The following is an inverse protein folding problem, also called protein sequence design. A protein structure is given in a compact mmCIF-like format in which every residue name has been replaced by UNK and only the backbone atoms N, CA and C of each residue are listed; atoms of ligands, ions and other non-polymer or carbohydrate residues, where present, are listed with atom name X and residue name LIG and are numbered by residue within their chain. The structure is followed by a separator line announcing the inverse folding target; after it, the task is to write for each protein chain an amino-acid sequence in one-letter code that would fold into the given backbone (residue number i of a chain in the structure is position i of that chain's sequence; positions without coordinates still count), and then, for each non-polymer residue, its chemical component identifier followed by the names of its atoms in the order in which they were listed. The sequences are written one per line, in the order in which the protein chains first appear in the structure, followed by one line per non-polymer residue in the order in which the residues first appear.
data_IF_307771562844
#
_entry.id   IF_307771562844
#
_cell.length_a   1.000
_cell.length_b   1.000
_cell.length_c   1.000
_cell.angle_alpha   90.00
_cell.angle_beta   90.00
_cell.angle_gamma   90.00
#
_symmetry.space_group_name_H-M   'P 1'
#
loop_
_entity.id
_entity.type
_entity.pdbx_description
1 polymer ?
#
# COMPACT_ATOMS: atom_id res chain seq x y z
N UNK A 1 16.57 -2.96 5.50
CA UNK A 1 15.60 -2.24 5.10
C UNK A 1 15.26 -0.72 6.77
N UNK A 2 15.70 -1.20 8.21
CA UNK A 2 15.12 -0.45 8.97
C UNK A 2 16.48 -0.20 9.55
N UNK A 3 17.97 -0.45 9.13
CA UNK A 3 19.17 0.22 9.51
C UNK A 3 19.25 1.00 8.83
N UNK A 4 19.06 0.86 7.23
CA UNK A 4 19.27 1.97 5.94
C UNK A 4 18.21 3.19 6.14
N UNK A 5 17.04 3.21 6.70
CA UNK A 5 16.24 3.83 7.42
C UNK A 5 16.56 4.32 8.08
N UNK A 6 17.19 4.09 9.59
CA UNK A 6 17.76 4.74 10.71
C UNK A 6 19.01 5.21 10.15
N UNK A 7 19.96 4.91 9.57
CA UNK A 7 20.70 5.93 8.67
C UNK A 7 20.74 6.85 7.58
N UNK A 8 19.48 6.74 6.95
CA UNK A 8 18.72 7.75 6.28
C UNK A 8 18.42 9.01 7.09
N UNK A 9 17.17 8.60 8.26
CA UNK A 9 17.34 9.26 9.30
C UNK A 9 18.48 10.69 10.22
N UNK A 10 19.45 9.58 10.26
CA UNK A 10 20.82 10.45 10.45
C UNK A 10 21.38 11.20 9.75
N UNK A 11 21.21 11.14 8.45
CA UNK A 11 21.36 11.96 7.59
C UNK A 11 20.60 13.47 7.71
N UNK A 12 19.22 13.38 8.40
CA UNK A 12 18.27 14.16 8.01
C UNK A 12 16.96 13.97 7.22
N UNK A 13 17.13 12.91 6.66
CA UNK A 13 15.71 11.95 5.84
C UNK A 13 14.87 11.67 7.06
N UNK A 14 13.64 12.44 6.78
CA UNK A 14 12.75 12.06 8.00
C UNK A 14 11.99 10.81 7.61
N UNK A 15 11.69 10.02 8.37
CA UNK A 15 10.41 9.09 8.05
C UNK A 15 9.29 9.37 7.41
N UNK A 16 8.90 10.49 7.54
CA UNK A 16 7.51 11.24 6.47
C UNK A 16 8.46 11.93 5.46
N UNK A 17 9.16 11.82 4.80
CA UNK A 17 9.69 11.97 3.35
C UNK A 17 10.19 10.93 2.65
N UNK A 18 10.34 9.90 3.34
CA UNK A 18 10.46 8.10 2.66
C UNK A 18 8.80 7.97 2.80
N UNK A 19 8.36 8.29 3.29
CA UNK A 19 6.76 7.54 2.92
C UNK A 19 6.10 8.35 1.94
N UNK A 20 6.26 9.72 1.97
CA UNK A 20 5.91 10.56 0.87
C UNK A 20 6.81 10.00 -0.66
N UNK A 21 7.94 9.70 -0.72
CA UNK A 21 8.71 9.07 -2.22
C UNK A 21 8.06 8.14 -2.09
N UNK A 22 7.58 7.59 -1.15
CA UNK A 22 7.09 6.07 -1.34
C UNK A 22 5.97 5.98 -2.58
N UNK A 23 4.87 6.90 -1.64
CA UNK A 23 3.43 6.41 -1.92
C UNK A 23 3.43 7.22 -3.52
N UNK A 24 4.61 8.14 -4.09
CA UNK A 24 4.54 9.21 -4.96
C UNK A 24 4.85 8.02 -5.96
N UNK A 25 5.79 7.20 -5.63
CA UNK A 25 6.35 6.07 -6.61
C UNK A 25 5.02 5.34 -7.01
N UNK A 26 4.69 5.09 -6.06
CA UNK A 26 3.37 4.11 -6.36
C UNK A 26 2.08 4.68 -7.11
N UNK A 27 2.34 6.22 -6.63
CA UNK A 27 1.04 6.94 -7.63
C UNK A 27 1.45 7.09 -9.51
N UNK A 28 2.86 6.84 -9.83
CA UNK A 28 3.33 7.62 -10.35
C UNK A 28 3.48 6.26 -11.65
N UNK A 29 3.68 4.86 -10.81
CA UNK A 29 4.05 3.85 -11.51
C UNK A 29 2.26 3.19 -12.31
N UNK A 30 0.94 3.77 -11.30
CA UNK A 30 -0.37 3.69 -11.81
C UNK A 30 -0.69 4.73 -12.61
N UNK A 31 -0.54 5.73 -12.56
CA UNK A 31 -0.46 6.77 -13.88
C UNK A 31 0.49 6.76 -15.00
N UNK A 32 1.57 6.25 -15.22
CA UNK A 32 2.40 5.70 -16.24
C UNK A 32 1.72 4.54 -16.74
N UNK A 33 1.40 3.62 -16.11
CA UNK A 33 1.11 2.32 -16.45
C UNK A 33 -0.61 1.81 -16.98
N UNK A 34 -1.67 3.24 -16.69
CA UNK A 34 -3.08 2.82 -16.84
C UNK A 34 -3.28 4.18 -17.12
N UNK A 35 -2.27 5.74 -17.61
CA UNK A 35 -2.94 6.40 -18.32
C UNK A 35 -3.96 6.18 -19.46
N UNK A 36 -5.10 6.90 -20.18
CA UNK A 36 -5.97 7.42 -19.41
C UNK A 36 -6.14 6.83 -18.38
N UNK A 37 -6.35 7.80 -17.16
CA UNK A 37 -7.23 7.29 -15.96
C UNK A 37 -8.54 7.80 -15.92
N UNK A 38 -9.60 8.45 -16.78
CA UNK A 38 -10.37 9.11 -17.09
C UNK A 38 -11.67 7.58 -17.05
N UNK A 39 -12.52 7.62 -16.46
CA UNK A 39 -13.74 6.25 -16.46
C UNK A 39 -12.87 5.23 -15.37
N UNK A 40 -11.73 5.40 -14.61
CA UNK A 40 -11.16 4.43 -13.74
C UNK A 40 -11.38 4.17 -12.43
N UNK A 41 -12.00 3.01 -11.85
CA UNK A 41 -12.29 3.18 -10.41
C UNK A 41 -10.97 2.32 -9.97
N UNK A 42 -10.27 3.24 -9.05
CA UNK A 42 -9.29 2.87 -8.22
C UNK A 42 -10.03 2.55 -6.96
N UNK A 43 -9.40 1.53 -6.00
CA UNK A 43 -9.43 1.49 -4.55
C UNK A 43 -8.62 0.90 -3.97
N UNK A 44 -8.10 1.95 -2.91
CA UNK A 44 -6.82 1.91 -2.22
C UNK A 44 -7.36 1.20 -0.89
N UNK A 45 -6.79 -0.11 -0.65
CA UNK A 45 -7.01 -0.68 1.03
C UNK A 45 -6.22 -0.81 1.57
N UNK A 46 -6.20 0.26 2.71
CA UNK A 46 -5.30 0.79 3.65
C UNK A 46 -5.08 -0.34 5.02
N UNK A 47 -4.30 -0.06 5.66
CA UNK A 47 -4.09 -0.93 7.32
C UNK A 47 -3.88 0.18 8.29
N UNK A 48 -3.46 -0.16 9.24
CA UNK A 48 -3.28 1.12 10.28
C UNK A 48 -2.18 1.29 10.74
N UNK A 49 -0.91 0.67 9.98
CA UNK A 49 0.19 0.75 9.65
C UNK A 49 1.03 1.96 8.49
N UNK A 50 2.46 1.96 8.74
CA UNK A 50 3.24 2.72 7.99
C UNK A 50 2.94 2.68 6.31
N UNK A 51 2.53 1.02 6.16
CA UNK A 51 1.82 0.25 4.70
C UNK A 51 0.79 1.48 4.17
N UNK A 52 -0.10 1.56 5.25
CA UNK A 52 -1.45 2.30 4.69
C UNK A 52 -1.14 3.65 5.12
N UNK A 53 0.35 4.26 5.44
CA UNK A 53 0.30 5.88 5.46
C UNK A 53 1.01 5.76 3.80
N UNK A 54 1.73 5.19 3.38
CA UNK A 54 2.14 4.81 1.86
C UNK A 54 0.96 4.88 0.71
N UNK A 55 -0.24 4.15 1.35
CA UNK A 55 -1.35 4.12 0.65
C UNK A 55 -2.39 5.47 0.84
N UNK A 56 -2.11 6.46 1.67
CA UNK A 56 -3.18 7.57 1.95
C UNK A 56 -2.19 8.90 1.49
N UNK A 57 -0.42 8.56 0.87
CA UNK A 57 0.34 9.14 0.33
C UNK A 57 -0.33 8.90 -1.36
N UNK A 58 -0.26 7.62 -1.88
CA UNK A 58 -0.54 7.44 -2.92
C UNK A 58 -2.00 8.14 -3.89
N UNK A 59 -2.60 7.86 -2.62
CA UNK A 59 -4.24 8.16 -2.94
C UNK A 59 -4.24 9.77 -2.86
N UNK A 60 -3.52 10.57 -1.96
CA UNK A 60 -3.37 12.17 -2.61
C UNK A 60 -2.88 12.36 -3.53
N UNK A 61 -1.75 11.80 -4.55
CA UNK A 61 -1.31 12.06 -5.62
C UNK A 61 -2.23 11.38 -6.34
N UNK A 62 -2.75 10.69 -6.58
CA UNK A 62 -3.84 10.27 -7.66
C UNK A 62 -5.38 10.91 -7.55
N UNK A 63 -5.36 11.60 -6.49
CA UNK A 63 -6.93 12.20 -6.56
C UNK A 63 -6.20 13.94 -7.43
N UNK A 64 -5.65 13.62 -7.96
CA UNK A 64 -5.16 14.89 -8.93
C UNK A 64 -5.63 14.81 -10.33
N UNK A 65 -5.88 13.77 -10.92
CA UNK A 65 -5.94 12.79 -11.95
C UNK A 65 -7.82 12.44 -12.09
N UNK A 66 -8.08 12.77 -13.56
CA UNK A 66 -9.95 12.64 -13.32
C UNK A 66 -10.25 10.55 -13.35
N UNK A 67 -10.34 10.19 -12.16
CA UNK A 67 -10.21 8.85 -11.64
C UNK A 67 -11.21 8.97 -10.40
N UNK A 68 -12.34 8.00 -10.28
CA UNK A 68 -12.96 7.44 -9.87
C UNK A 68 -12.17 6.63 -8.55
N UNK A 69 -11.76 7.26 -7.09
CA UNK A 69 -10.64 6.81 -6.27
C UNK A 69 -11.76 6.93 -4.93
N UNK A 70 -11.34 5.80 -4.39
CA UNK A 70 -11.79 5.48 -3.24
C UNK A 70 -10.85 4.74 -2.01
N UNK A 71 -10.72 5.12 -0.73
CA UNK A 71 -9.51 4.92 0.29
C UNK A 71 -10.26 4.06 1.31
N UNK A 72 -10.39 2.73 1.47
CA UNK A 72 -10.37 1.97 2.55
C UNK A 72 -9.89 1.62 3.25
N UNK A 73 -9.92 2.00 4.64
CA UNK A 73 -9.26 1.96 5.95
C UNK A 73 -9.70 0.38 6.74
N UNK A 74 -8.84 -0.46 6.35
CA UNK A 74 -9.27 -1.69 7.60
C UNK A 74 -9.19 -1.91 8.94
N UNK A 75 -9.54 -0.77 9.31
CA UNK A 75 -9.98 -0.71 10.90
C UNK A 75 -10.35 0.64 11.20
N UNK A 76 -10.26 0.92 12.77
CA UNK A 76 -10.42 2.38 13.16
C UNK A 76 -9.54 3.49 12.97
N UNK A 77 -10.17 4.57 12.37
CA UNK A 77 -9.49 5.93 12.22
C UNK A 77 -8.34 6.00 13.96
N UNK A 78 -8.45 5.80 14.96
CA UNK A 78 -7.61 5.61 16.19
C UNK A 78 -7.11 4.93 16.29
N UNK A 79 -6.43 3.80 15.62
CA UNK A 79 -5.85 2.47 15.57
C UNK A 79 -4.25 3.28 14.88
N UNK A 80 -4.80 4.27 13.59
CA UNK A 80 -3.40 4.92 13.00
C UNK A 80 -2.81 5.74 13.93
N UNK A 81 -1.55 4.98 14.36
CA UNK A 81 -0.86 5.61 15.60
C UNK A 81 0.16 6.27 15.31
N UNK A 82 0.82 5.46 14.14
CA UNK A 82 2.66 6.12 13.42
C UNK A 82 2.55 7.74 13.15
N UNK A 83 3.63 8.31 13.62
CA UNK A 83 3.75 9.61 13.74
C UNK A 83 3.55 10.45 11.88
N UNK A 84 3.92 9.13 10.64
CA UNK A 84 4.02 9.84 9.26
C UNK A 84 2.61 9.31 8.91
N UNK A 85 1.91 8.14 9.37
CA UNK A 85 0.69 7.71 8.72
C UNK A 85 -0.47 8.59 9.17
N UNK A 86 -0.33 8.96 10.60
CA UNK A 86 -1.69 9.55 11.27
C UNK A 86 -1.87 11.13 9.99
N UNK A 87 -0.68 12.32 9.78
CA UNK A 87 -0.91 13.48 9.68
C UNK A 87 -1.50 12.83 7.98
N UNK A 88 -1.13 11.89 7.19
CA UNK A 88 -1.67 12.01 6.19
C UNK A 88 -2.90 10.82 5.76
N UNK A 89 -3.54 10.21 6.80
CA UNK A 89 -4.86 9.95 7.52
C UNK A 89 -5.68 11.17 7.18
N UNK A 90 -5.06 12.33 8.19
CA UNK A 90 -6.01 13.08 8.43
C UNK A 90 -6.15 14.33 7.21
N UNK A 91 -4.95 14.75 6.07
CA UNK A 91 -5.36 14.90 4.87
C UNK A 91 -6.51 14.30 4.24
N UNK A 92 -6.56 12.78 3.88
CA UNK A 92 -7.56 12.23 3.50
C UNK A 92 -9.05 12.35 3.98
N UNK A 93 -9.21 12.60 4.80
CA UNK A 93 -10.43 12.92 5.88
C UNK A 93 -10.83 13.97 5.59
N UNK A 94 -9.94 15.22 4.65
CA UNK A 94 -10.31 16.63 4.69
C UNK A 94 -10.61 16.63 3.39
N UNK A 95 -10.01 15.63 2.09
CA UNK A 95 -10.30 15.70 0.65
C UNK A 95 -11.96 15.47 0.23
N UNK A 96 -12.32 16.55 -0.67
CA UNK A 96 -13.36 16.00 -1.35
C UNK A 96 -13.13 15.58 -2.90
N UNK A 97 -12.17 15.34 -3.37
CA UNK A 97 -11.65 14.91 -4.24
C UNK A 97 -11.67 12.85 -4.58
N UNK A 98 -11.65 12.52 -3.59
CA UNK A 98 -12.18 11.34 -3.07
C UNK A 98 -12.79 10.83 -2.33
N UNK A 99 -13.51 9.52 -2.48
CA UNK A 99 -14.13 8.82 -1.38
C UNK A 99 -13.68 8.24 0.00
N UNK A 100 -13.92 8.23 1.29
CA UNK A 100 -13.21 7.43 2.05
C UNK A 100 -13.99 7.27 3.24
N UNK A 101 -13.93 5.74 3.38
CA UNK A 101 -14.51 4.82 4.57
C UNK A 101 -13.49 4.54 5.64
N UNK A 102 -14.00 3.98 6.61
CA UNK A 102 -13.12 2.89 7.69
C UNK A 102 -13.64 1.52 7.77
N UNK A 103 -13.48 0.51 8.57
CA UNK A 103 -14.14 -0.55 8.81
C UNK A 103 -15.09 -0.52 10.28
N UNK A 104 -15.42 0.98 10.47
CA UNK A 104 -16.48 1.28 11.71
C UNK A 104 -17.65 1.84 11.16
N UNK A 105 -17.83 2.05 9.66
CA UNK A 105 -18.53 2.76 8.90
C UNK A 105 -19.71 2.03 8.87
N UNK A 106 -20.95 2.49 9.29
CA UNK A 106 -22.20 1.93 8.46
C UNK A 106 -21.70 0.99 7.32
N UNK A 107 -22.61 -0.02 7.44
CA UNK A 107 -22.81 -0.85 6.01
C UNK A 107 -20.78 -0.99 5.36
N UNK A 108 -20.28 -0.92 6.13
CA UNK A 108 -18.80 -1.61 5.40
C UNK A 108 -18.77 -2.82 4.62
N UNK A 109 -18.60 -4.11 5.20
CA UNK A 109 -18.89 -5.35 4.62
C UNK A 109 -19.50 -4.39 2.86
N UNK A 110 -20.47 -4.21 3.05
CA UNK A 110 -21.18 -3.87 1.71
C UNK A 110 -20.91 -2.98 0.60
N UNK A 111 -20.49 -2.16 1.32
CA UNK A 111 -19.73 -0.95 0.77
C UNK A 111 -18.48 -1.31 -0.32
N UNK A 112 -17.60 -2.11 0.68
CA UNK A 112 -16.51 -2.70 0.70
C UNK A 112 -16.26 -3.82 -0.69
N UNK A 113 -17.44 -4.42 -0.83
CA UNK A 113 -17.77 -5.88 -1.42
C UNK A 113 -18.37 -4.95 -2.79
N UNK A 114 -18.78 -4.04 -2.95
CA UNK A 114 -19.41 -3.14 -4.08
C UNK A 114 -18.25 -2.72 -4.35
N UNK A 115 -17.26 -2.01 -3.86
CA UNK A 115 -16.21 -0.96 -4.32
C UNK A 115 -15.02 -2.01 -5.06
N UNK A 116 -14.48 -2.82 -4.53
CA UNK A 116 -13.96 -4.24 -4.79
C UNK A 116 -14.67 -4.81 -6.04
N UNK A 117 -15.77 -4.87 -6.15
CA UNK A 117 -16.30 -5.61 -7.61
C UNK A 117 -16.43 -4.67 -8.51
N UNK A 118 -16.71 -3.35 -8.48
CA UNK A 118 -16.38 -2.47 -9.79
C UNK A 118 -15.25 -1.83 -9.42
N UNK A 119 -13.80 -2.15 -8.72
CA UNK A 119 -12.62 -1.71 -9.19
C UNK A 119 -11.75 -2.47 -10.60
N UNK A 120 -11.30 -1.35 -10.80
CA UNK A 120 -9.90 -1.62 -12.62
C UNK A 120 -9.20 -2.06 -11.52
N UNK A 121 -8.63 -0.98 -10.98
CA UNK A 121 -7.13 -1.22 -9.99
C UNK A 121 -7.27 -0.92 -8.72
N UNK A 122 -6.83 -2.19 -7.78
CA UNK A 122 -7.14 -2.33 -6.44
C UNK A 122 -5.28 -1.83 -6.05
N UNK A 123 -5.38 -0.92 -5.28
CA UNK A 123 -3.98 -0.90 -4.63
C UNK A 123 -3.74 -1.56 -3.13
N UNK A 124 -3.08 -2.99 -3.37
CA UNK A 124 -2.88 -3.36 -1.52
C UNK A 124 -2.13 -2.22 -0.83
N UNK A 125 -1.92 -1.72 0.05
CA UNK A 125 -1.78 -1.38 1.60
C UNK A 125 -2.04 -1.61 2.84
N UNK A 126 -2.54 -2.84 2.89
CA UNK A 126 -2.78 -3.47 4.21
C UNK A 126 -1.53 -3.71 5.33
N UNK A 127 -0.58 -4.88 4.55
CA UNK A 127 0.57 -4.84 6.06
C UNK A 127 2.09 -4.98 4.80
N UNK A 128 2.89 -3.84 5.29
CA UNK A 128 3.87 -4.27 5.12
C UNK A 128 5.03 -5.31 6.00
N UNK A 129 6.17 -4.65 6.19
CA UNK A 129 7.33 -5.76 6.57
C UNK A 129 7.36 -6.08 8.18
N UNK A 130 6.25 -5.17 9.02
CA UNK A 130 6.09 -5.25 9.57
C UNK A 130 5.01 -6.90 11.01
N UNK A 131 4.24 -7.15 10.00
CA UNK A 131 3.71 -8.65 9.99
C UNK A 131 3.86 -9.74 9.94
N UNK A 132 3.76 -10.56 10.77
CA UNK A 132 4.20 -12.09 11.13
C UNK A 132 2.88 -12.80 11.57
N UNK A 133 2.95 -13.90 11.40
CA UNK A 133 2.05 -15.40 11.28
C UNK A 133 0.66 -15.44 10.38
N UNK A 134 -0.28 -15.56 11.16
CA UNK A 134 -1.00 -15.81 10.45
C UNK A 134 -2.11 -14.97 10.38
N UNK A 135 -2.54 -14.56 8.96
CA UNK A 135 -3.53 -13.31 9.09
C UNK A 135 -4.58 -13.60 9.38
N UNK A 136 -5.27 -12.88 10.50
CA UNK A 136 -6.64 -13.12 11.39
C UNK A 136 -7.79 -12.21 10.42
N UNK A 137 -8.84 -12.45 10.80
CA UNK A 137 -10.17 -11.95 10.25
C UNK A 137 -10.29 -10.46 11.16
N UNK A 138 -10.47 -9.23 10.58
CA UNK A 138 -11.60 -9.54 9.20
C UNK A 138 -10.47 -9.42 8.08
N UNK A 139 -9.14 -8.97 7.93
CA UNK A 139 -8.16 -8.84 7.32
C UNK A 139 -7.87 -10.66 6.12
N UNK A 140 -8.19 -11.69 6.77
CA UNK A 140 -8.56 -12.80 6.11
C UNK A 140 -9.25 -13.04 5.13
N UNK A 141 -10.68 -12.54 5.43
CA UNK A 141 -12.03 -12.07 4.23
C UNK A 141 -11.17 -11.48 3.40
N UNK A 142 -11.22 -10.29 3.98
CA UNK A 142 -10.33 -9.24 3.01
C UNK A 142 -9.51 -9.55 1.45
N UNK A 143 -8.33 -10.00 2.06
CA UNK A 143 -7.83 -10.41 1.04
C UNK A 143 -8.26 -12.00 0.36
N UNK A 144 -8.95 -12.25 0.54
CA UNK A 144 -9.71 -13.55 -0.40
C UNK A 144 -10.50 -13.07 -1.72
N UNK A 145 -11.10 -11.50 -0.84
CA UNK A 145 -11.49 -10.83 -1.48
C UNK A 145 -11.36 -10.44 -2.72
N UNK A 146 -9.92 -9.48 -2.49
CA UNK A 146 -9.29 -8.87 -3.01
C UNK A 146 -8.81 -9.64 -3.92
N UNK A 147 -8.43 -10.97 -3.97
CA UNK A 147 -7.67 -12.42 -4.55
C UNK A 147 -8.77 -12.62 -5.78
N UNK A 148 -10.65 -12.39 -5.53
CA UNK A 148 -11.76 -13.16 -6.41
C UNK A 148 -11.87 -11.90 -7.33
N UNK A 149 -11.24 -10.58 -7.04
CA UNK A 149 -11.42 -9.79 -7.95
C UNK A 149 -10.76 -9.42 -9.19
N UNK A 150 -11.27 -9.37 -10.66
CA UNK A 150 -11.00 -8.92 -11.66
C UNK A 150 -9.95 -7.65 -12.03
N UNK A 151 -9.24 -6.58 -10.73
CA UNK A 151 -9.13 -5.81 -10.66
C UNK A 151 -7.64 -6.08 -11.11
N UNK A 152 -6.75 -5.12 -11.80
CA UNK A 152 -5.36 -5.29 -11.25
C UNK A 152 -4.77 -5.05 -10.28
N UNK A 153 -3.99 -5.93 -9.32
CA UNK A 153 -3.41 -5.72 -8.33
C UNK A 153 -2.34 -4.89 -7.82
N UNK A 154 -1.95 -3.60 -7.23
CA UNK A 154 -0.79 -3.67 -6.99
C UNK A 154 -0.51 -3.48 -5.68
N UNK A 155 0.82 -3.99 -5.48
CA UNK A 155 0.94 -4.45 -3.69
C UNK A 155 1.85 -3.05 -3.54
N UNK A 156 1.71 -2.74 -2.43
CA UNK A 156 2.67 -1.44 -1.42
C UNK A 156 3.66 -2.11 -0.48
N UNK A 157 5.28 -1.73 -1.30
CA UNK A 157 6.27 -2.67 -0.32
C UNK A 157 5.97 -4.29 -0.65
N UNK A 158 4.55 -4.98 -0.12
CA UNK A 158 5.02 -6.70 -0.06
C UNK A 158 3.38 -6.37 -0.29
N UNK A 159 3.26 -7.20 -0.73
CA UNK A 159 1.69 -8.49 -0.80
C UNK A 159 1.39 -8.66 0.39
N UNK A 160 0.49 -8.46 1.06
CA UNK A 160 0.03 -8.33 2.47
C UNK A 160 -0.65 -9.75 2.28
N UNK A 161 0.69 -10.24 3.69
CA UNK A 161 0.75 -11.87 3.66
C UNK A 161 2.25 -12.60 3.62
N UNK A 162 2.58 -12.28 2.47
CA UNK A 162 4.13 -12.40 2.21
C UNK A 162 5.38 -11.92 3.33
N UNK A 163 5.81 -12.69 4.25
CA UNK A 163 7.21 -13.33 4.35
C UNK A 163 7.90 -12.65 3.68
N UNK A 164 8.77 -10.92 4.03
CA UNK A 164 9.57 -10.54 3.08
C UNK A 164 11.32 -11.68 3.32
N UNK A 165 11.27 -12.08 4.27
CA UNK A 165 12.49 -12.56 4.72
C UNK A 165 12.53 -14.48 3.82
N UNK A 166 11.44 -15.00 3.95
CA UNK A 166 11.47 -16.39 3.12
C UNK A 166 10.76 -16.43 2.03
N UNK A 167 9.98 -15.47 1.79
CA UNK A 167 9.11 -15.66 0.40
C UNK A 167 7.98 -17.13 0.88
N UNK A 168 7.48 -17.27 2.01
CA UNK A 168 6.73 -17.84 2.77
C UNK A 168 5.64 -16.87 2.50
N UNK A 169 4.50 -17.36 1.75
CA UNK A 169 2.96 -16.77 1.59
C UNK A 169 1.62 -17.70 1.83
N UNK A 170 1.67 -17.94 3.45
CA UNK A 170 0.34 -18.85 3.65
C UNK A 170 -1.17 -18.06 2.87
N UNK A 171 -2.12 -18.95 3.15
CA UNK A 171 -3.38 -18.96 2.59
C UNK A 171 -3.72 -18.10 3.95
N UNK A 172 -4.31 -16.91 3.70
CA UNK A 172 -4.59 -15.52 2.66
C UNK A 172 -3.29 -15.21 2.46
N UNK A 173 -3.01 -14.94 0.98
CA UNK A 173 -1.58 -14.00 0.89
C UNK A 173 -2.50 -13.13 -0.69
N UNK A 174 -2.18 -12.03 -0.73
CA UNK A 174 -2.39 -10.97 -1.71
C UNK A 174 -2.15 -11.56 -2.86
N UNK A 175 -2.48 -11.92 -3.94
CA UNK A 175 -1.27 -12.26 -5.22
C UNK A 175 -1.94 -11.23 -5.68
N UNK A 176 -0.23 -10.41 -6.19
CA UNK A 176 -0.62 -9.23 -6.86
C UNK A 176 -0.51 -9.00 -8.41
N UNK A 177 -0.42 -8.61 -8.88
CA UNK A 177 -0.08 -8.30 -10.60
C UNK A 177 0.91 -7.61 -10.82
N UNK A 178 1.55 -6.76 -9.86
CA UNK A 178 2.24 -5.97 -9.55
C UNK A 178 2.87 -5.97 -8.31
N UNK A 179 4.69 -5.56 -7.60
CA UNK A 179 4.60 -5.15 -6.35
C UNK A 179 5.63 -4.30 -6.42
N UNK A 180 5.36 -3.13 -5.60
CA UNK A 180 6.15 -1.69 -5.73
C UNK A 180 6.66 -1.95 -4.58
N UNK A 181 8.66 -2.29 -4.23
CA UNK A 181 9.08 -2.19 -3.08
C UNK A 181 9.76 -1.34 -3.48
N UNK A 182 10.33 -0.83 -2.02
CA UNK A 182 11.25 0.48 -1.99
C UNK A 182 12.96 0.59 -1.54
N UNK A 183 13.02 1.09 -2.06
CA UNK A 183 14.99 0.83 -1.73
C UNK A 183 15.58 -0.07 -2.26
N UNK A 184 15.60 -1.07 -2.01
CA UNK A 184 15.84 -2.17 -2.28
C UNK A 184 14.86 -4.05 -2.34
N UNK A 185 15.22 -4.73 -2.92
CA UNK A 185 14.34 -5.53 -3.20
C UNK A 185 14.59 -6.64 -1.83
N UNK A 186 13.61 -6.57 -1.19
CA UNK A 186 13.69 -7.96 -0.37
C UNK A 186 13.98 -9.54 -0.63
N UNK A 187 14.74 -10.44 0.24
CA UNK A 187 14.93 -11.51 -0.44
C UNK A 187 13.42 -12.74 -0.60
N UNK A 188 12.30 -12.27 0.37
CA UNK A 188 11.21 -13.37 0.06
C UNK A 188 10.69 -12.92 -1.31
N UNK A 189 10.97 -11.61 -1.51
CA UNK A 189 10.33 -11.27 -3.35
C UNK A 189 10.53 -11.66 -4.37
N UNK A 190 12.14 -12.45 -4.51
CA UNK A 190 12.55 -12.94 -5.15
C UNK A 190 12.82 -14.39 -5.72
N UNK A 191 11.56 -14.29 -6.92
CA UNK A 191 11.12 -15.85 -7.28
C UNK A 191 10.19 -15.98 -7.01
N UNK A 192 9.02 -15.44 -6.13
CA UNK A 192 7.72 -15.69 -6.21
C UNK A 192 6.50 -14.95 -7.29
N UNK A 193 6.92 -15.35 -8.39
CA UNK A 193 6.06 -14.77 -9.61
C UNK A 193 4.73 -14.71 -9.07
N UNK A 194 3.91 -15.96 -9.21
CA UNK A 194 2.74 -15.73 -8.86
C UNK A 194 2.17 -15.05 -7.90
N UNK A 195 2.81 -15.05 -6.27
CA UNK A 195 2.13 -13.67 -5.90
C UNK A 195 2.32 -12.83 -5.87
N UNK A 196 3.82 -12.34 -6.36
CA UNK A 196 4.61 -10.63 -6.59
C UNK A 196 4.32 -10.08 -7.52
N UNK A 197 4.03 -10.93 -8.56
CA UNK A 197 3.91 -10.83 -9.85
C UNK A 197 5.16 -9.56 -11.06
N UNK A 198 4.83 -9.04 -11.26
CA UNK A 198 6.07 -8.08 -11.73
C UNK A 198 6.56 -7.34 -10.50
N UNK A 199 7.88 -7.29 -9.84
CA UNK A 199 8.43 -6.70 -9.56
C UNK A 199 9.17 -5.58 -9.80
N UNK A 200 8.85 -4.06 -9.64
CA UNK A 200 9.64 -2.84 -9.20
C UNK A 200 10.17 -2.48 -8.43
N UNK A 201 11.32 -2.02 -8.04
CA UNK A 201 11.92 -1.40 -6.88
C UNK A 201 12.04 -0.16 -7.59
N UNK A 202 11.51 1.20 -6.21
CA UNK A 202 11.35 2.17 -6.23
C UNK A 202 12.32 3.19 -5.56
N UNK A 203 13.09 4.18 -5.98
CA UNK A 203 13.49 5.22 -4.82
C UNK A 203 12.31 5.42 -4.06
N UNK A 204 13.26 5.74 -2.92
CA UNK A 204 12.41 6.34 -2.04
C UNK A 204 13.72 7.71 -1.37
N UNK A 205 14.79 7.96 -1.94
CA UNK A 205 15.23 9.66 -1.44
C UNK A 205 16.56 9.23 -0.08
N UNK A 206 16.63 7.75 -0.15
CA UNK A 206 17.79 7.64 0.09
C UNK A 206 19.33 7.63 -0.73
N UNK A 207 20.03 8.00 -0.18
CA UNK A 207 21.25 8.03 -0.66
C UNK A 207 21.42 6.49 -0.26
N UNK A 208 23.32 6.35 -1.58
CA UNK A 208 24.23 5.84 -1.30
C UNK A 208 25.09 6.22 -0.06
N UNK A 209 25.27 6.47 0.61
CA UNK A 209 25.90 7.32 1.63
C UNK A 209 25.01 6.61 2.97
N UNK A 210 23.56 6.58 3.05
CA UNK A 210 22.99 5.49 4.11
C UNK A 210 23.28 3.81 3.91
N UNK A 211 23.66 3.30 2.88
CA UNK A 211 23.77 2.20 2.40
C UNK A 211 25.46 1.65 3.35
N UNK A 212 26.15 2.18 3.38
CA UNK A 212 27.39 1.76 3.56
C UNK A 212 27.78 2.52 5.31
N UNK A 213 27.99 1.38 6.14
CA UNK A 213 28.95 2.09 7.41
C UNK A 213 30.41 2.58 7.18
N UNK A 214 30.52 3.90 7.62
CA UNK A 214 31.88 3.98 7.46
C UNK A 214 32.33 3.43 8.94
#
# INVERSE_FOLDING_TARGET
MKQIEKRGEALGISKLLMMENAGAAVARYVIERFSPLTDKHIVIVCGTGNNGGDGFVCARHLAALPASLEVVLLGSRDQVKTAEAKPNLEIILRMKSLESYDADSANFSQQFEKSINKSDIITDAIFGTGVRGDIKEPYASTIRLLNQSKAYRVAIDLPSGLDPATGYAPDPCVKANTTITFHASKKGLMGNREIVGELVVAPIGIPPDAEFSH
#
